data_IF_944571744224
#
_entry.id   IF_944571744224
#
_cell.length_a   1.000
_cell.length_b   1.000
_cell.length_c   1.000
_cell.angle_alpha   90.00
_cell.angle_beta   90.00
_cell.angle_gamma   90.00
#
_symmetry.space_group_name_H-M   'P 1'
#
loop_
_entity.id
_entity.type
_entity.pdbx_description
1 polymer ?
#
# COMPACT_ATOMS: atom_id res chain seq x y z
N UNK A 1 6.40 -7.32 -30.96
CA UNK A 1 5.37 -6.73 -30.17
C UNK A 1 6.06 -7.33 -28.49
N UNK A 2 6.99 -5.89 -27.73
CA UNK A 2 7.52 -6.73 -26.50
C UNK A 2 6.41 -6.47 -25.74
N UNK A 3 5.83 -7.25 -24.83
CA UNK A 3 4.47 -7.54 -24.35
C UNK A 3 5.34 -6.51 -22.78
N UNK A 4 5.35 -5.24 -22.65
CA UNK A 4 5.23 -4.10 -21.55
C UNK A 4 5.24 -5.01 -20.37
N UNK A 5 5.77 -5.31 -19.65
CA UNK A 5 5.94 -6.32 -18.19
C UNK A 5 4.43 -5.32 -17.48
N UNK A 6 3.83 -6.16 -17.09
CA UNK A 6 2.64 -5.83 -15.53
C UNK A 6 2.88 -5.28 -14.65
N UNK A 7 2.55 -3.71 -14.10
CA UNK A 7 2.96 -3.09 -13.07
C UNK A 7 2.56 -4.04 -11.98
N UNK A 8 3.29 -4.07 -10.79
CA UNK A 8 2.92 -4.56 -9.52
C UNK A 8 3.65 -4.47 -8.42
N UNK A 9 2.72 -4.63 -7.24
CA UNK A 9 3.59 -4.08 -6.14
C UNK A 9 4.06 -5.51 -5.25
N UNK A 10 5.28 -5.23 -4.33
CA UNK A 10 5.89 -5.99 -3.41
C UNK A 10 6.56 -5.94 -2.46
N UNK A 11 6.51 -6.31 -1.25
CA UNK A 11 7.54 -5.87 0.22
C UNK A 11 8.83 -6.55 0.22
N UNK A 12 9.48 -5.92 0.06
CA UNK A 12 10.94 -6.92 0.58
C UNK A 12 11.03 -6.75 1.90
N UNK A 13 11.35 -7.81 2.55
CA UNK A 13 10.86 -8.16 4.29
C UNK A 13 12.53 -8.38 4.55
N UNK A 14 13.12 -7.92 5.96
CA UNK A 14 14.43 -8.29 6.10
C UNK A 14 14.14 -9.83 7.01
N UNK A 15 15.07 -10.91 7.12
CA UNK A 15 14.67 -11.59 7.57
C UNK A 15 14.15 -12.10 8.79
N UNK A 16 14.46 -11.34 9.93
CA UNK A 16 14.24 -11.28 11.26
C UNK A 16 12.96 -11.09 11.48
N UNK A 17 12.57 -9.65 10.90
CA UNK A 17 11.08 -9.36 10.05
C UNK A 17 10.38 -10.45 9.48
N UNK A 18 10.37 -11.44 8.94
CA UNK A 18 9.76 -12.23 8.16
C UNK A 18 8.91 -13.17 9.03
N UNK A 19 9.91 -13.94 9.90
CA UNK A 19 9.53 -14.50 11.00
C UNK A 19 8.31 -13.76 11.69
N UNK A 20 7.90 -12.27 11.67
CA UNK A 20 7.24 -11.71 12.30
C UNK A 20 5.67 -11.02 11.46
N UNK A 21 5.81 -11.25 10.09
CA UNK A 21 4.72 -10.95 9.12
C UNK A 21 3.34 -11.69 9.79
N UNK A 22 2.71 -10.97 10.06
CA UNK A 22 0.93 -11.71 11.15
C UNK A 22 0.09 -11.49 9.73
N UNK A 23 0.01 -11.15 8.27
CA UNK A 23 -0.74 -11.14 7.67
C UNK A 23 -0.33 -10.43 6.32
N UNK A 24 0.05 -10.90 5.15
CA UNK A 24 0.02 -10.45 3.57
C UNK A 24 -0.75 -10.45 3.02
N UNK A 25 -1.83 -9.53 2.78
CA UNK A 25 -2.96 -9.37 1.97
C UNK A 25 -3.08 -8.72 0.44
N UNK A 26 -3.20 -9.32 -0.66
CA UNK A 26 -2.80 -8.41 -1.98
C UNK A 26 -4.05 -7.93 -2.15
N UNK A 27 -4.52 -6.27 -2.24
CA UNK A 27 -5.85 -6.02 -2.89
C UNK A 27 -6.03 -6.09 -3.94
N UNK A 28 -4.38 -5.55 -4.71
CA UNK A 28 -4.89 -5.29 -6.40
C UNK A 28 -3.84 -5.42 -6.77
N UNK A 29 -3.19 -5.04 -8.07
CA UNK A 29 -2.04 -5.28 -8.07
C UNK A 29 -1.23 -3.84 -8.17
N UNK A 30 -1.82 -2.92 -7.57
CA UNK A 30 -1.19 -1.24 -7.29
C UNK A 30 -1.23 -1.45 -5.17
N UNK A 31 -2.03 -2.18 -4.83
CA UNK A 31 -2.41 -2.18 -3.40
C UNK A 31 -2.00 -3.26 -2.85
N UNK A 32 -0.93 -3.09 -1.46
CA UNK A 32 -0.86 -4.32 -0.82
C UNK A 32 -0.83 -3.92 1.13
N UNK A 33 -1.74 -4.63 1.44
CA UNK A 33 -1.32 -4.99 3.33
C UNK A 33 -0.44 -5.81 3.43
N UNK A 34 0.83 -5.23 4.24
CA UNK A 34 1.41 -5.91 5.32
C UNK A 34 1.36 -5.66 6.80
N UNK A 35 0.96 -6.76 7.21
CA UNK A 35 0.90 -6.45 8.93
C UNK A 35 2.06 -7.22 9.38
N UNK A 36 2.74 -6.60 10.78
CA UNK A 36 4.16 -7.12 11.32
C UNK A 36 3.59 -7.36 12.47
N UNK A 37 3.91 -7.93 13.06
CA UNK A 37 4.59 -8.02 14.89
C UNK A 37 5.45 -7.79 15.20
N UNK A 38 5.30 -6.37 16.12
CA UNK A 38 6.50 -5.62 16.85
C UNK A 38 6.56 -6.31 18.24
N UNK A 39 7.69 -5.36 19.09
CA UNK A 39 7.69 -5.96 20.55
C UNK A 39 6.26 -5.68 20.96
N UNK A 40 6.38 -6.51 22.27
CA UNK A 40 5.66 -6.22 23.37
C UNK A 40 3.51 -6.25 22.88
N UNK A 41 3.53 -7.50 22.21
CA UNK A 41 2.22 -7.35 21.51
C UNK A 41 1.65 -6.58 20.47
N UNK A 42 2.51 -5.76 20.37
CA UNK A 42 1.98 -4.66 19.24
C UNK A 42 2.13 -4.66 17.42
N UNK A 43 1.63 -4.48 16.83
CA UNK A 43 0.78 -4.82 15.34
C UNK A 43 1.35 -3.79 14.85
N UNK A 44 2.18 -3.60 13.44
CA UNK A 44 1.76 -2.39 12.54
C UNK A 44 1.38 -2.79 11.21
N UNK A 45 0.67 -2.36 10.29
CA UNK A 45 0.17 -2.61 9.25
C UNK A 45 0.67 -1.46 8.08
N UNK A 46 0.94 -2.02 7.28
CA UNK A 46 1.84 -1.05 6.19
C UNK A 46 1.09 -1.59 4.80
N UNK A 47 0.66 -0.51 4.49
CA UNK A 47 0.09 -0.06 2.66
C UNK A 47 0.96 0.45 1.88
N UNK A 48 1.38 -0.42 0.96
CA UNK A 48 2.34 -0.58 -0.13
C UNK A 48 1.24 -0.23 -1.21
N UNK A 49 1.66 0.89 -2.05
CA UNK A 49 0.51 1.56 -3.01
C UNK A 49 1.59 1.90 -4.29
N UNK A 50 0.96 1.94 -5.55
CA UNK A 50 1.50 2.64 -6.89
C UNK A 50 0.14 2.80 -7.67
N UNK A 51 -0.15 4.35 -7.37
CA UNK A 51 -1.13 5.14 -7.82
C UNK A 51 -1.21 5.26 -9.53
N UNK A 52 -2.27 5.08 -10.30
CA UNK A 52 -2.17 5.36 -11.45
C UNK A 52 -1.60 6.75 -12.39
N UNK A 53 -1.01 6.86 -13.17
CA UNK A 53 -0.87 8.19 -14.00
C UNK A 53 -1.99 8.40 -14.92
N UNK A 54 -2.95 7.67 -14.77
CA UNK A 54 -4.00 7.77 -15.94
C UNK A 54 -5.43 8.57 -14.75
N UNK A 55 -5.55 9.67 -15.10
CA UNK A 55 -6.98 10.07 -14.26
C UNK A 55 -8.18 9.29 -14.29
N UNK A 56 -8.65 8.54 -14.90
CA UNK A 56 -9.31 7.93 -15.37
C UNK A 56 -9.78 6.58 -14.71
N UNK A 57 -8.34 6.27 -13.83
CA UNK A 57 -7.93 5.17 -12.62
C UNK A 57 -7.74 5.65 -11.42
N UNK A 58 -8.24 6.29 -11.24
CA UNK A 58 -7.86 7.55 -9.72
C UNK A 58 -9.37 7.04 -8.65
N UNK A 59 -10.63 7.21 -9.22
CA UNK A 59 -11.37 6.68 -8.44
C UNK A 59 -10.88 5.48 -7.72
N UNK A 60 -10.85 4.37 -8.87
CA UNK A 60 -11.17 3.11 -8.79
C UNK A 60 -9.65 2.86 -7.46
N UNK A 61 -8.66 3.70 -8.11
CA UNK A 61 -7.72 3.51 -6.96
C UNK A 61 -7.61 3.63 -5.72
N UNK A 62 -8.60 4.92 -5.49
CA UNK A 62 -9.42 5.35 -4.11
C UNK A 62 -10.02 4.26 -3.17
N UNK A 63 -10.92 3.68 -4.17
CA UNK A 63 -11.39 2.64 -3.33
C UNK A 63 -10.57 1.29 -3.07
N UNK A 64 -9.55 0.73 -3.55
CA UNK A 64 -9.00 -0.08 -3.41
C UNK A 64 -8.09 0.38 -2.46
N UNK A 65 -7.88 1.63 -2.43
CA UNK A 65 -6.96 2.31 -0.33
C UNK A 65 -7.72 1.87 0.31
N UNK A 66 -8.89 2.97 0.01
CA UNK A 66 -9.74 2.77 1.06
C UNK A 66 -10.31 1.24 1.72
N UNK A 67 -10.65 -0.02 0.44
CA UNK A 67 -11.12 -0.67 1.10
C UNK A 67 -9.50 -1.76 1.98
N UNK A 68 -8.18 -1.76 1.72
CA UNK A 68 -7.02 -1.86 2.23
C UNK A 68 -7.36 -1.45 3.58
N UNK A 69 -7.39 0.47 4.07
CA UNK A 69 -7.45 0.94 4.93
C UNK A 69 -8.72 0.34 6.01
N UNK A 70 -10.04 0.01 5.40
CA UNK A 70 -11.03 -0.61 6.40
C UNK A 70 -10.69 -1.17 7.05
N UNK A 71 -9.55 -2.57 6.43
CA UNK A 71 -9.83 -3.39 7.16
C UNK A 71 -8.63 -3.84 8.83
N UNK A 72 -7.56 -2.53 8.81
CA UNK A 72 -6.56 -1.67 9.88
C UNK A 72 -7.37 -1.80 11.04
N UNK A 73 -6.73 -2.59 11.68
CA UNK A 73 -7.93 -2.18 13.26
C UNK A 73 -7.18 -0.95 13.62
N UNK A 74 -8.51 -0.37 14.43
CA UNK A 74 -8.39 1.05 14.94
C UNK A 74 -7.06 1.31 16.22
N UNK A 75 -6.48 0.03 16.54
CA UNK A 75 -5.57 -0.35 17.92
C UNK A 75 -4.41 0.10 17.35
N UNK A 76 -4.03 -0.48 15.93
CA UNK A 76 -2.71 -0.87 14.87
C UNK A 76 -2.43 0.66 14.49
N UNK A 77 -0.75 0.79 14.58
CA UNK A 77 -0.56 1.86 14.04
C UNK A 77 -0.45 1.59 12.25
N UNK A 78 -1.05 2.39 11.80
CA UNK A 78 -0.80 2.11 10.17
C UNK A 78 0.13 2.78 9.42
N UNK A 79 1.15 2.77 8.71
CA UNK A 79 1.73 3.64 7.90
C UNK A 79 1.64 3.45 6.26
N UNK A 80 0.96 4.10 5.43
CA UNK A 80 1.07 4.28 3.76
C UNK A 80 2.30 4.40 3.29
N UNK A 81 3.00 3.40 1.72
CA UNK A 81 4.09 3.66 1.64
C UNK A 81 3.99 3.40 0.87
N UNK A 82 5.11 4.09 -0.58
CA UNK A 82 5.20 4.03 -1.81
C UNK A 82 4.96 5.20 -3.08
N UNK A 83 4.45 5.16 -3.71
CA UNK A 83 4.16 6.25 -5.12
C UNK A 83 2.64 6.96 -4.86
N UNK A 84 2.58 7.83 -4.31
CA UNK A 84 1.33 8.24 -4.49
C UNK A 84 1.06 9.31 -5.74
N UNK A 85 1.84 9.23 -6.90
CA UNK A 85 1.86 10.12 -8.29
C UNK A 85 1.13 11.51 -7.80
N UNK A 86 1.41 12.41 -6.76
CA UNK A 86 0.39 13.37 -6.04
C UNK A 86 2.17 14.01 -5.92
N UNK A 87 1.58 15.27 -6.29
CA UNK A 87 2.40 16.63 -5.54
C UNK A 87 1.99 17.04 -4.30
N UNK A 88 2.86 17.39 -3.33
CA UNK A 88 2.53 17.74 -2.15
C UNK A 88 2.63 18.88 -2.28
N UNK A 89 1.91 19.64 -2.05
CA UNK A 89 1.58 21.57 -2.23
C UNK A 89 0.74 22.06 -2.96
N UNK A 90 1.12 23.29 -3.14
CA UNK A 90 0.38 24.12 -4.38
C UNK A 90 0.19 23.22 -5.63
N UNK A 91 -0.91 23.04 -6.08
CA UNK A 91 -0.96 22.86 -7.50
C UNK A 91 -1.58 23.82 -7.61
N UNK A 92 -0.12 24.88 -8.30
CA UNK A 92 -0.69 26.35 -8.96
C UNK A 92 -1.35 25.99 -9.99
N UNK A 93 -2.89 26.18 -10.44
CA UNK A 93 -3.72 26.44 -11.29
C UNK A 93 -4.77 25.57 -11.89
N UNK A 94 -6.17 25.70 -11.16
CA UNK A 94 -6.71 26.46 -11.87
C UNK A 94 -8.09 27.22 -11.09
#
# INVERSE_FOLDING_TARGET
ITTRAQAGVGVLVEPNLAGRIIDWKPISRRVVILRVKLQQAKSKTLVQLCASNLEAEYETFLEEVQCGLSEVLNTESLKPIGDFNAHVGVDAGK
#
